data_IF_330631499525
#
_entry.id   IF_330631499525
#
_cell.length_a   1.000
_cell.length_b   1.000
_cell.length_c   1.000
_cell.angle_alpha   90.00
_cell.angle_beta   90.00
_cell.angle_gamma   90.00
#
_symmetry.space_group_name_H-M   'P 1'
#
loop_
_entity.id
_entity.type
_entity.pdbx_description
1 polymer ?
#
# COMPACT_ATOMS: atom_id res chain seq x y z
N UNK A 1 13.30 8.36 -17.69
CA UNK A 1 14.73 8.38 -17.18
C UNK A 1 15.24 6.97 -17.24
N UNK A 2 16.66 7.01 -17.68
CA UNK A 2 17.28 5.90 -17.99
C UNK A 2 18.70 5.88 -17.72
N UNK A 3 19.45 4.78 -17.48
CA UNK A 3 20.66 5.30 -16.93
C UNK A 3 21.38 5.83 -18.15
N UNK A 4 21.06 6.06 -19.23
CA UNK A 4 21.71 6.40 -20.27
C UNK A 4 22.29 8.51 -20.13
N UNK A 5 20.86 8.41 -19.45
CA UNK A 5 20.34 10.30 -19.29
C UNK A 5 21.32 10.19 -17.66
N UNK A 6 21.85 9.95 -17.47
CA UNK A 6 22.64 9.93 -16.16
C UNK A 6 24.10 11.11 -15.91
N UNK A 7 23.75 12.19 -16.70
CA UNK A 7 25.23 12.86 -17.61
C UNK A 7 26.00 13.20 -16.91
N UNK A 8 25.54 13.26 -15.11
CA UNK A 8 26.50 13.66 -13.96
C UNK A 8 27.34 12.42 -13.81
N UNK A 9 27.24 11.40 -14.12
CA UNK A 9 27.92 10.42 -13.76
C UNK A 9 28.65 9.87 -15.03
N UNK A 10 30.09 9.10 -15.01
CA UNK A 10 31.06 8.54 -16.12
C UNK A 10 30.35 7.88 -16.88
N UNK A 11 30.37 7.81 -18.16
CA UNK A 11 30.50 6.90 -19.29
C UNK A 11 30.54 5.03 -18.66
N UNK A 12 31.97 5.01 -18.12
CA UNK A 12 32.64 4.26 -17.51
C UNK A 12 31.27 3.89 -16.33
N UNK A 13 31.26 4.34 -15.77
CA UNK A 13 29.76 4.11 -14.47
C UNK A 13 28.78 3.50 -15.13
N UNK A 14 28.03 4.38 -16.07
CA UNK A 14 26.89 3.71 -16.66
C UNK A 14 26.75 2.75 -17.28
N UNK A 15 27.89 1.98 -17.53
CA UNK A 15 27.72 0.75 -18.24
C UNK A 15 28.02 -0.18 -17.30
N UNK A 16 28.79 0.03 -16.37
CA UNK A 16 29.13 -0.80 -15.08
C UNK A 16 27.67 -0.95 -14.57
N UNK A 17 27.25 0.13 -14.47
CA UNK A 17 25.62 0.12 -13.77
C UNK A 17 24.49 -1.13 -14.89
N UNK A 18 24.47 -0.64 -15.76
CA UNK A 18 23.89 -1.11 -17.26
C UNK A 18 24.37 -2.84 -16.94
N UNK A 19 25.64 -3.13 -16.79
CA UNK A 19 25.88 -4.84 -16.60
C UNK A 19 25.28 -5.20 -15.10
N UNK A 20 25.54 -4.25 -14.18
CA UNK A 20 24.82 -5.12 -12.85
C UNK A 20 23.44 -4.83 -12.46
N UNK A 21 22.58 -3.52 -12.96
CA UNK A 21 21.27 -3.88 -12.11
C UNK A 21 20.62 -3.39 -13.53
N UNK A 22 18.90 -4.05 -12.90
CA UNK A 22 18.11 -3.50 -13.98
C UNK A 22 17.59 -2.15 -13.25
N UNK A 23 17.63 -1.19 -14.82
CA UNK A 23 16.58 0.02 -14.40
C UNK A 23 15.28 -0.65 -14.64
N UNK A 24 14.33 -1.44 -13.82
CA UNK A 24 13.52 -1.76 -13.95
C UNK A 24 12.12 -0.75 -13.80
N UNK A 25 11.39 -0.44 -14.75
CA UNK A 25 10.74 -0.02 -14.61
C UNK A 25 8.99 -0.60 -15.20
N UNK A 26 8.04 -0.12 -14.04
CA UNK A 26 6.54 -1.12 -14.61
C UNK A 26 5.82 -0.62 -15.69
N UNK A 27 5.25 -1.31 -16.94
CA UNK A 27 4.87 -1.02 -18.14
C UNK A 27 3.68 -0.86 -18.07
N UNK A 28 3.44 0.34 -18.57
CA UNK A 28 1.59 0.82 -18.38
C UNK A 28 1.40 -0.15 -19.25
N UNK A 29 0.23 -1.37 -18.90
CA UNK A 29 -1.14 -1.64 -19.56
C UNK A 29 -1.97 -0.73 -20.28
N UNK A 30 -2.79 -0.64 -19.04
CA UNK A 30 -3.57 0.47 -19.11
C UNK A 30 -3.96 1.94 -18.62
N UNK A 31 -5.04 2.84 -18.44
CA UNK A 31 -4.58 3.71 -18.00
C UNK A 31 -6.07 4.33 -18.27
N UNK A 32 -7.22 4.04 -16.96
CA UNK A 32 -8.76 4.35 -17.35
C UNK A 32 -8.34 5.78 -16.49
N UNK A 33 -9.42 6.64 -16.92
CA UNK A 33 -9.66 8.50 -16.46
C UNK A 33 -11.14 8.50 -16.12
N UNK A 34 -11.26 8.65 -14.76
CA UNK A 34 -13.24 9.24 -14.16
C UNK A 34 -13.04 10.14 -14.56
N UNK A 35 -14.20 10.44 -15.86
CA UNK A 35 -14.95 11.35 -16.09
C UNK A 35 -15.61 12.39 -14.80
N UNK A 36 -15.77 12.10 -13.70
CA UNK A 36 -16.61 12.46 -12.42
C UNK A 36 -15.88 13.70 -11.88
N UNK A 37 -14.44 13.00 -11.31
CA UNK A 37 -13.50 13.34 -10.76
C UNK A 37 -12.33 13.52 -11.04
N UNK A 38 -11.79 12.68 -12.47
CA UNK A 38 -10.15 13.00 -12.63
C UNK A 38 -9.47 12.15 -12.26
N UNK A 39 -9.96 11.20 -11.08
CA UNK A 39 -9.47 10.08 -11.04
C UNK A 39 -9.32 8.94 -11.85
N UNK A 40 -7.82 8.14 -11.19
CA UNK A 40 -6.66 7.35 -12.58
C UNK A 40 -6.61 6.26 -11.88
N UNK A 41 -6.71 5.20 -12.74
CA UNK A 41 -6.32 3.81 -12.24
C UNK A 41 -5.56 3.75 -13.75
N UNK A 42 -4.46 2.78 -13.29
CA UNK A 42 -3.12 2.31 -13.68
C UNK A 42 -2.81 0.61 -13.72
N UNK A 43 -2.92 -0.35 -14.52
CA UNK A 43 -2.63 -1.44 -14.37
C UNK A 43 -1.27 -1.24 -15.12
N UNK A 44 -0.27 -2.22 -14.71
CA UNK A 44 1.20 -2.11 -14.42
C UNK A 44 2.02 -3.26 -14.96
N UNK A 45 2.37 -3.50 -15.48
CA UNK A 45 3.21 -5.14 -15.64
C UNK A 45 4.43 -5.12 -15.60
N UNK A 46 4.47 -6.26 -14.50
CA UNK A 46 5.89 -6.31 -13.63
C UNK A 46 6.88 -6.73 -14.82
N UNK A 47 8.27 -7.02 -14.16
CA UNK A 47 8.82 -7.46 -15.16
C UNK A 47 8.64 -9.25 -15.56
N UNK A 48 7.96 -10.12 -14.46
CA UNK A 48 7.86 -11.63 -14.48
C UNK A 48 6.24 -11.77 -15.34
N UNK A 49 6.04 -10.58 -15.64
CA UNK A 49 4.59 -10.66 -16.97
C UNK A 49 3.68 -10.29 -15.82
N UNK A 50 3.46 -10.59 -14.46
CA UNK A 50 2.75 -10.36 -13.43
C UNK A 50 1.87 -8.80 -13.99
N UNK A 51 0.36 -8.61 -13.21
CA UNK A 51 0.15 -7.02 -13.44
C UNK A 51 -0.06 -6.35 -12.08
N UNK A 52 -0.27 -5.26 -11.32
CA UNK A 52 -0.48 -4.37 -10.31
C UNK A 52 -1.24 -3.43 -10.57
N UNK A 53 -2.02 -3.22 -10.19
CA UNK A 53 -3.18 -1.94 -9.93
C UNK A 53 -2.60 -0.60 -9.20
N UNK A 54 -3.04 0.57 -9.60
CA UNK A 54 -2.37 1.81 -8.92
C UNK A 54 -3.51 3.00 -8.91
N UNK A 55 -3.64 3.63 -8.16
CA UNK A 55 -4.91 4.58 -8.41
C UNK A 55 -4.18 5.87 -7.98
N UNK A 56 -4.35 7.14 -8.59
CA UNK A 56 -3.63 8.52 -8.86
C UNK A 56 -5.21 9.14 -8.44
N UNK A 57 -5.36 9.80 -7.41
CA UNK A 57 -5.95 11.00 -6.95
C UNK A 57 -5.95 12.01 -6.84
N UNK A 58 -6.56 12.99 -7.40
CA UNK A 58 -6.19 14.46 -7.09
C UNK A 58 -6.88 14.95 -5.67
N UNK A 59 -6.22 15.93 -4.86
CA UNK A 59 -7.29 16.41 -4.08
C UNK A 59 -6.18 18.05 -3.89
N UNK A 60 -7.14 18.89 -3.12
CA UNK A 60 -6.82 20.26 -3.20
C UNK A 60 -5.20 20.16 -2.02
N UNK A 61 -4.86 19.44 -1.39
CA UNK A 61 -4.01 19.17 -0.48
C UNK A 61 -2.68 18.51 -0.62
N UNK A 62 -2.93 18.11 -2.37
CA UNK A 62 -2.13 17.69 -2.81
C UNK A 62 -2.50 16.01 -3.44
N UNK A 63 -1.32 15.43 -4.58
CA UNK A 63 -1.71 14.59 -4.98
C UNK A 63 -1.37 12.90 -4.55
N UNK A 64 -2.71 12.23 -4.15
CA UNK A 64 -2.27 10.75 -3.35
C UNK A 64 -2.46 9.64 -4.29
N UNK A 65 -1.37 8.46 -4.11
CA UNK A 65 -1.47 7.54 -4.70
C UNK A 65 -1.52 6.10 -3.75
N UNK A 66 -2.82 5.40 -4.27
CA UNK A 66 -2.90 4.12 -3.90
C UNK A 66 -1.99 2.93 -4.38
N UNK A 67 -1.08 2.09 -4.01
CA UNK A 67 -0.06 0.96 -4.43
C UNK A 67 -0.65 0.09 -3.93
N UNK A 68 0.26 -0.80 -4.80
CA UNK A 68 -0.02 -2.21 -4.40
C UNK A 68 1.23 -3.00 -3.74
N UNK A 69 1.29 -3.70 -2.78
CA UNK A 69 2.27 -4.50 -1.77
C UNK A 69 2.56 -5.69 -2.91
N UNK A 70 1.08 -6.60 -3.03
CA UNK A 70 1.75 -8.14 -3.45
C UNK A 70 1.20 -8.36 -4.69
N UNK A 71 1.22 -9.30 -5.64
CA UNK A 71 0.43 -9.82 -6.76
C UNK A 71 -0.56 -10.73 -6.07
N UNK A 72 -1.61 -10.79 -6.23
CA UNK A 72 -2.94 -11.42 -5.15
C UNK A 72 -2.91 -11.10 -4.01
N UNK A 73 -3.62 -11.84 -3.14
CA UNK A 73 -3.65 -11.39 -1.57
C UNK A 73 -4.39 -13.01 -1.23
N UNK A 74 -3.51 -13.55 0.09
CA UNK A 74 -3.86 -14.94 0.43
C UNK A 74 -4.56 -14.68 1.69
N UNK A 75 -5.03 -13.45 2.36
CA UNK A 75 -6.14 -12.95 3.43
C UNK A 75 -7.64 -13.31 3.36
N UNK A 76 -8.12 -13.69 2.18
CA UNK A 76 -9.57 -14.33 1.84
C UNK A 76 -10.70 -13.37 2.10
N UNK A 77 -10.39 -12.44 2.14
CA UNK A 77 -11.47 -11.22 2.65
C UNK A 77 -12.80 -11.38 1.51
N UNK A 78 -13.58 -11.89 2.23
CA UNK A 78 -14.90 -12.20 0.62
C UNK A 78 -15.51 -11.31 0.15
N UNK A 79 -15.10 -9.58 0.41
CA UNK A 79 -15.61 -8.17 -0.12
C UNK A 79 -14.23 -7.68 -1.23
N UNK A 80 -13.64 -8.31 -1.25
CA UNK A 80 -12.13 -8.06 -1.99
C UNK A 80 -11.98 -9.28 -3.16
N UNK A 81 -11.83 -8.36 -4.44
CA UNK A 81 -11.14 -8.91 -5.75
C UNK A 81 -9.60 -9.63 -5.51
N UNK A 82 -8.93 -8.61 -4.66
CA UNK A 82 -7.11 -9.38 -4.71
C UNK A 82 -7.20 -10.65 -4.10
N UNK A 83 -8.74 -11.18 -3.43
CA UNK A 83 -8.19 -12.78 -2.88
C UNK A 83 -8.40 -13.91 -4.03
N UNK A 84 -9.23 -13.26 -5.31
CA UNK A 84 -10.14 -14.35 -5.93
C UNK A 84 -8.79 -15.29 -6.40
N UNK A 85 -7.59 -15.34 -6.89
CA UNK A 85 -6.54 -15.76 -7.11
C UNK A 85 -5.85 -16.15 -6.09
N UNK A 86 -5.73 -15.67 -4.92
CA UNK A 86 -4.71 -15.97 -4.08
C UNK A 86 -3.69 -15.15 -4.26
N UNK A 87 -2.43 -15.73 -3.09
CA UNK A 87 -1.08 -14.91 -3.28
C UNK A 87 -0.19 -15.48 -4.45
N UNK A 88 0.17 -14.93 -5.41
CA UNK A 88 1.20 -15.42 -6.34
C UNK A 88 2.75 -15.23 -5.94
N UNK A 89 3.16 -13.72 -5.37
CA UNK A 89 3.85 -12.85 -4.46
C UNK A 89 3.93 -11.81 -3.80
N UNK A 90 4.72 -11.74 -2.96
CA UNK A 90 5.17 -9.95 -2.40
C UNK A 90 5.85 -9.69 -3.65
N UNK A 91 6.24 -7.61 -4.07
CA UNK A 91 6.12 -7.00 -4.36
C UNK A 91 7.39 -6.57 -3.61
N UNK A 92 8.65 -6.64 -4.42
CA UNK A 92 10.10 -6.10 -3.78
C UNK A 92 9.68 -4.39 -3.95
N UNK A 93 10.28 -4.15 -2.69
CA UNK A 93 10.60 -1.98 -2.38
C UNK A 93 10.98 -1.47 -4.11
N UNK A 94 11.64 -1.80 -4.40
CA UNK A 94 11.88 -1.31 -5.57
C UNK A 94 10.28 -1.30 -7.14
N UNK A 95 9.66 -1.99 -7.18
CA UNK A 95 8.36 -3.03 -7.46
C UNK A 95 7.67 -1.99 -7.04
N UNK A 96 7.69 -1.59 -5.43
CA UNK A 96 6.17 -0.63 -5.29
C UNK A 96 6.94 0.92 -5.43
N UNK A 97 8.05 0.90 -5.21
CA UNK A 97 8.87 2.50 -5.69
C UNK A 97 7.81 2.83 -7.13
N UNK A 98 8.07 1.83 -8.52
CA UNK A 98 8.15 2.29 -9.61
C UNK A 98 6.94 2.31 -9.81
N UNK A 99 5.99 1.82 -9.52
CA UNK A 99 4.14 2.68 -9.11
C UNK A 99 4.03 3.67 -9.15
N UNK A 100 5.04 4.85 -8.02
CA UNK A 100 4.85 6.00 -8.06
C UNK A 100 5.66 6.69 -8.78
N UNK A 101 6.85 6.22 -9.53
CA UNK A 101 7.50 6.99 -10.57
C UNK A 101 6.80 6.82 -11.93
N UNK A 102 6.29 5.97 -12.29
CA UNK A 102 5.13 5.67 -13.15
C UNK A 102 4.12 6.84 -13.55
N UNK A 103 3.70 6.48 -12.78
CA UNK A 103 2.77 7.63 -12.19
C UNK A 103 3.07 9.30 -12.57
N UNK A 104 3.85 9.42 -11.54
CA UNK A 104 4.59 10.61 -11.39
C UNK A 104 5.33 11.20 -13.15
N UNK A 105 5.84 10.29 -13.68
CA UNK A 105 6.03 10.22 -15.25
C UNK A 105 4.74 10.30 -15.97
N UNK A 106 3.64 9.67 -16.10
CA UNK A 106 2.63 9.73 -16.77
C UNK A 106 1.99 10.71 -16.66
N UNK A 107 1.26 11.42 -15.24
CA UNK A 107 0.83 12.62 -15.21
C UNK A 107 1.51 13.90 -15.13
N UNK A 108 2.85 14.02 -15.16
CA UNK A 108 3.97 14.74 -15.14
C UNK A 108 3.72 15.75 -13.67
N UNK A 109 3.07 14.79 -12.96
CA UNK A 109 2.65 15.60 -11.72
C UNK A 109 3.53 14.81 -10.28
N UNK A 110 3.56 15.69 -9.42
CA UNK A 110 4.38 15.38 -8.06
C UNK A 110 3.20 14.64 -7.01
N UNK A 111 3.79 12.83 -6.69
CA UNK A 111 2.82 12.46 -5.81
C UNK A 111 3.04 13.47 -4.11
N UNK A 112 2.29 13.38 -3.26
CA UNK A 112 2.42 14.00 -2.03
C UNK A 112 2.39 13.26 -1.13
N UNK A 113 1.12 12.37 -1.46
CA UNK A 113 0.96 11.39 0.08
C UNK A 113 0.71 9.74 -0.89
N UNK A 114 1.14 9.07 0.13
CA UNK A 114 1.18 7.87 -0.50
C UNK A 114 0.25 6.47 0.20
N UNK A 115 -1.14 5.72 -0.51
CA UNK A 115 -1.58 4.54 0.80
C UNK A 115 -0.95 3.58 0.21
N UNK A 116 -0.94 2.55 0.80
CA UNK A 116 -0.70 1.05 0.68
C UNK A 116 -1.95 0.20 0.85
N UNK A 117 -3.00 0.65 -0.04
CA UNK A 117 -3.88 -0.20 -0.01
C UNK A 117 -4.65 -0.83 -1.24
N UNK A 118 -3.72 -0.76 -2.08
CA UNK A 118 -4.05 -1.64 -3.12
C UNK A 118 -3.67 -2.86 -3.57
N UNK A 119 -3.36 -3.79 -4.16
CA UNK A 119 -3.83 -5.10 -3.84
C UNK A 119 -2.55 -5.80 -3.16
N UNK A 120 -2.92 -6.86 -2.60
CA UNK A 120 -2.12 -7.40 -1.33
C UNK A 120 -2.74 -6.89 0.15
N UNK A 121 -1.54 -8.08 1.39
CA UNK A 121 -1.82 -7.45 2.65
C UNK A 121 -0.54 -7.06 3.36
N UNK A 122 -0.10 -5.38 2.99
CA UNK A 122 1.45 -5.23 3.23
C UNK A 122 1.91 -5.95 4.49
N UNK A 123 1.15 -6.32 5.63
CA UNK A 123 2.02 -6.37 6.77
C UNK A 123 2.17 -7.92 6.47
N UNK A 124 1.72 -9.22 5.42
CA UNK A 124 2.31 -9.92 4.47
C UNK A 124 3.58 -9.81 4.12
N UNK A 125 4.29 -8.45 3.49
CA UNK A 125 4.85 -8.55 2.77
C UNK A 125 5.61 -6.84 3.69
N UNK A 126 5.99 -7.84 5.24
CA UNK A 126 6.50 -6.32 5.73
C UNK A 126 7.70 -5.95 5.99
N UNK A 127 8.96 -7.04 5.88
CA UNK A 127 10.19 -6.65 5.33
C UNK A 127 10.23 -5.47 4.45
N UNK A 128 10.20 -5.76 3.25
CA UNK A 128 9.55 -5.35 2.08
C UNK A 128 8.71 -3.98 1.73
N UNK A 129 7.84 -3.98 2.68
CA UNK A 129 7.52 -2.49 3.43
C UNK A 129 8.39 -1.69 3.74
N UNK A 130 8.84 -2.06 5.19
CA UNK A 130 9.80 -1.50 6.00
C UNK A 130 11.06 -0.24 4.97
N UNK A 131 11.61 -1.25 3.98
CA UNK A 131 12.68 -0.56 3.54
C UNK A 131 11.63 -0.28 2.64
N UNK A 132 10.57 -0.18 1.17
CA UNK A 132 9.80 0.80 0.61
C UNK A 132 9.82 1.90 1.58
N UNK A 133 9.23 2.14 2.74
CA UNK A 133 9.07 3.31 3.58
C UNK A 133 10.36 4.11 3.51
N UNK A 134 11.16 3.35 4.34
CA UNK A 134 12.63 4.29 4.11
C UNK A 134 13.10 4.73 3.17
N UNK A 135 13.45 3.56 1.85
CA UNK A 135 13.52 4.54 0.69
C UNK A 135 12.62 5.55 -0.28
N UNK A 136 11.20 5.68 0.18
CA UNK A 136 10.17 6.25 -0.28
C UNK A 136 10.55 7.82 0.69
N UNK A 137 10.81 7.21 1.74
CA UNK A 137 11.02 9.02 2.39
C UNK A 137 12.59 9.45 2.79
N UNK A 138 13.31 8.60 2.23
CA UNK A 138 14.93 9.20 1.83
C UNK A 138 14.85 10.70 1.59
N UNK A 139 15.91 11.30 1.85
CA UNK A 139 15.80 13.07 1.29
C UNK A 139 16.95 12.62 0.00
N UNK A 140 17.49 11.62 -0.37
CA UNK A 140 18.12 11.89 -1.85
C UNK A 140 17.15 11.00 -3.08
N UNK A 141 15.86 10.78 -2.18
CA UNK A 141 14.84 9.88 -3.25
C UNK A 141 13.58 11.09 -3.31
N UNK A 142 12.59 10.28 -3.38
CA UNK A 142 11.23 10.78 -3.66
C UNK A 142 10.78 12.25 -2.40
N UNK A 143 12.08 11.81 -1.28
CA UNK A 143 11.34 12.77 0.08
C UNK A 143 10.11 12.91 0.30
N UNK A 144 9.36 11.87 0.15
CA UNK A 144 8.06 11.97 0.67
C UNK A 144 7.76 11.96 2.64
N UNK A 145 7.07 12.81 3.10
CA UNK A 145 7.07 12.74 4.46
C UNK A 145 6.65 11.25 5.23
N UNK A 146 7.48 10.84 5.93
CA UNK A 146 6.60 9.79 6.62
C UNK A 146 4.87 9.97 6.94
N UNK A 147 4.35 11.09 7.47
CA UNK A 147 3.32 11.53 8.07
C UNK A 147 2.55 11.77 6.78
N UNK A 148 2.86 11.48 5.44
CA UNK A 148 1.81 11.45 4.52
C UNK A 148 1.86 10.03 3.66
N UNK A 149 2.63 9.06 4.36
CA UNK A 149 2.23 7.76 4.31
C UNK A 149 1.36 6.96 4.86
N UNK A 150 0.70 6.36 4.49
CA UNK A 150 -0.85 5.32 5.00
C UNK A 150 -0.52 3.96 4.51
N UNK A 151 -0.91 3.16 5.55
CA UNK A 151 -0.22 2.00 5.09
C UNK A 151 -1.92 1.09 6.10
N UNK A 152 -2.73 0.37 5.28
CA UNK A 152 -3.42 -0.40 5.52
C UNK A 152 -3.67 -2.10 6.40
N UNK A 153 -3.77 -2.63 6.95
CA UNK A 153 -4.03 -3.82 7.30
C UNK A 153 -5.20 -4.44 7.65
N UNK A 154 -5.82 -5.61 7.27
CA UNK A 154 -6.47 -6.48 7.93
C UNK A 154 -6.59 -6.83 9.15
N UNK A 155 -5.96 -6.72 9.42
CA UNK A 155 -5.06 -7.17 11.04
C UNK A 155 -4.52 -7.91 11.67
N UNK A 156 -2.95 -8.51 10.99
CA UNK A 156 -2.29 -8.86 11.32
C UNK A 156 -1.47 -8.67 12.68
N UNK A 157 -2.16 -8.84 13.60
CA UNK A 157 -2.03 -8.31 15.03
C UNK A 157 -0.15 -8.69 15.67
N UNK A 158 0.55 -9.32 15.62
CA UNK A 158 1.70 -9.29 15.43
C UNK A 158 2.70 -8.55 14.85
N UNK A 159 2.63 -7.99 13.63
CA UNK A 159 2.96 -6.58 12.97
C UNK A 159 2.38 -5.72 13.53
N UNK A 160 1.24 -5.44 13.70
CA UNK A 160 1.31 -4.36 14.29
C UNK A 160 1.79 -4.20 15.70
N UNK A 161 2.20 -4.75 16.44
CA UNK A 161 3.16 -4.64 17.75
C UNK A 161 5.10 -4.12 17.16
N UNK A 162 5.16 -4.70 15.99
CA UNK A 162 6.47 -5.01 15.41
C UNK A 162 6.74 -3.94 14.82
N UNK A 163 5.78 -3.12 13.95
CA UNK A 163 5.39 -1.99 13.42
C UNK A 163 5.54 -0.37 14.40
N UNK A 164 4.84 -0.74 15.37
CA UNK A 164 5.13 0.51 16.78
C UNK A 164 6.77 0.09 17.20
N UNK A 165 7.08 -0.35 17.28
CA UNK A 165 9.15 -0.95 17.43
C UNK A 165 9.58 0.00 16.30
N UNK A 166 9.33 0.06 14.96
CA UNK A 166 10.57 0.59 14.20
C UNK A 166 10.49 2.09 13.67
N UNK A 167 9.56 2.97 14.93
CA UNK A 167 10.13 4.36 15.35
C UNK A 167 9.44 5.10 14.11
N UNK A 168 8.75 4.62 12.93
CA UNK A 168 7.75 4.75 11.72
C UNK A 168 6.90 6.14 11.99
N UNK A 169 6.77 7.09 11.57
CA UNK A 169 5.92 8.33 11.37
C UNK A 169 4.54 7.98 10.60
N UNK A 170 4.43 7.10 10.44
CA UNK A 170 3.23 6.75 9.43
C UNK A 170 1.78 6.81 10.26
N UNK A 171 1.05 6.56 9.17
CA UNK A 171 -0.12 6.58 9.61
C UNK A 171 -0.73 4.42 9.45
N UNK A 172 -1.24 4.05 10.03
CA UNK A 172 -2.03 3.26 10.61
C UNK A 172 -3.55 3.28 10.17
N UNK A 173 -3.70 2.40 9.27
CA UNK A 173 -5.25 2.35 8.81
C UNK A 173 -5.55 0.78 8.95
N UNK A 174 -6.50 0.31 10.03
CA UNK A 174 -7.24 -1.13 10.32
C UNK A 174 -8.05 -1.27 9.21
N UNK A 175 -8.24 -2.16 8.62
CA UNK A 175 -9.59 -2.61 8.02
C UNK A 175 -10.64 -3.62 9.01
N UNK A 176 -11.36 -3.14 9.42
CA UNK A 176 -12.32 -3.38 11.11
C UNK A 176 -13.08 -4.30 10.35
N UNK A 177 -13.87 -3.10 9.41
CA UNK A 177 -15.53 -3.44 8.76
C UNK A 177 -16.52 -4.27 9.33
N UNK A 178 -16.11 -4.72 10.78
CA UNK A 178 -17.86 -5.23 11.37
C UNK A 178 -17.41 -4.63 12.92
N UNK A 179 -18.69 -4.95 13.93
CA UNK A 179 -18.37 -4.64 15.61
C UNK A 179 -18.50 -5.64 16.37
N UNK A 180 -18.66 -6.70 15.34
CA UNK A 180 -18.54 -8.04 16.47
C UNK A 180 -17.80 -8.89 15.71
N UNK A 181 -16.64 -10.02 16.80
CA UNK A 181 -16.20 -10.92 16.33
C UNK A 181 -16.86 -12.05 15.07
N UNK A 182 -18.57 -12.32 15.71
CA UNK A 182 -18.91 -13.13 14.20
C UNK A 182 -19.06 -12.23 13.47
N UNK A 183 -19.39 -11.21 13.00
CA UNK A 183 -19.89 -10.62 11.83
C UNK A 183 -18.55 -10.06 11.24
N UNK A 184 -17.18 -9.99 12.11
CA UNK A 184 -15.82 -9.66 11.43
C UNK A 184 -15.50 -11.13 10.40
N UNK A 185 -15.46 -12.16 11.54
CA UNK A 185 -15.38 -13.82 10.49
C UNK A 185 -16.34 -13.83 9.15
N UNK A 186 -17.12 -14.01 9.28
CA UNK A 186 -18.17 -13.80 8.25
C UNK A 186 -17.58 -12.91 6.85
N UNK A 187 -16.38 -11.61 7.01
CA UNK A 187 -16.11 -10.91 6.18
C UNK A 187 -14.48 -11.25 5.45
N UNK A 188 -14.04 -11.08 7.16
CA UNK A 188 -12.82 -11.03 7.35
C UNK A 188 -12.01 -12.47 7.91
N UNK A 189 -11.52 -13.51 6.88
CA UNK A 189 -10.98 -14.93 7.72
C UNK A 189 -9.92 -14.95 8.68
N UNK A 190 -9.13 -13.55 8.53
CA UNK A 190 -7.91 -13.45 9.44
C UNK A 190 -8.92 -13.42 11.29
N UNK A 191 -9.73 -12.99 11.15
CA UNK A 191 -10.80 -12.77 12.52
C UNK A 191 -11.10 -14.03 13.46
N UNK A 192 -10.92 -15.50 12.32
CA UNK A 192 -10.44 -16.18 13.25
C UNK A 192 -9.03 -16.33 13.74
N UNK A 193 -8.32 -16.10 13.80
CA UNK A 193 -7.25 -15.65 14.43
C UNK A 193 -6.76 -15.07 15.28
N UNK A 194 -7.50 -13.75 15.09
CA UNK A 194 -7.31 -12.28 15.96
C UNK A 194 -8.56 -11.72 16.30
N UNK A 195 -8.64 -11.56 17.68
CA UNK A 195 -10.07 -11.24 18.12
C UNK A 195 -10.04 -9.52 17.64
N UNK A 196 -11.16 -8.83 17.99
CA UNK A 196 -11.74 -7.22 17.98
C UNK A 196 -10.50 -6.65 19.16
N UNK A 197 -11.27 -7.67 20.05
CA UNK A 197 -10.51 -7.25 21.52
C UNK A 197 -8.42 -7.14 21.61
N UNK A 198 -7.92 -8.22 20.74
CA UNK A 198 -6.54 -8.38 20.24
C UNK A 198 -6.18 -7.36 19.09
N UNK A 199 -7.36 -6.68 18.32
CA UNK A 199 -6.58 -5.68 17.16
C UNK A 199 -6.86 -4.17 18.56
N UNK A 200 -7.92 -4.22 19.08
CA UNK A 200 -7.91 -2.67 19.51
C UNK A 200 -6.53 -2.24 20.66
N UNK A 201 -6.02 -3.43 21.87
CA UNK A 201 -4.92 -3.34 22.41
C UNK A 201 -3.68 -3.20 21.44
N UNK A 202 -3.32 -4.15 19.92
CA UNK A 202 -2.76 -3.54 19.82
C UNK A 202 -2.67 -2.10 18.67
N UNK A 203 -3.68 -2.02 18.41
CA UNK A 203 -4.00 -0.19 18.10
C UNK A 203 -3.48 0.57 18.78
N UNK A 204 -4.04 0.50 20.16
CA UNK A 204 -3.79 1.30 21.33
C UNK A 204 -2.31 1.26 21.80
N UNK A 205 -1.50 0.33 21.92
CA UNK A 205 -0.28 0.20 21.87
C UNK A 205 0.73 0.62 20.93
N UNK A 206 0.17 0.65 19.78
CA UNK A 206 0.84 1.71 18.43
C UNK A 206 0.44 2.91 18.83
N UNK A 207 -0.55 3.72 19.05
CA UNK A 207 -0.76 4.86 19.37
C UNK A 207 0.30 5.50 20.42
N UNK A 208 0.14 4.41 21.47
CA UNK A 208 1.12 5.15 22.94
C UNK A 208 2.39 5.20 22.21
N UNK A 209 2.47 4.53 21.91
CA UNK A 209 4.40 4.01 21.34
C UNK A 209 4.68 5.67 20.15
N UNK A 210 4.08 5.56 19.39
CA UNK A 210 4.36 6.21 17.87
C UNK A 210 3.55 7.65 18.37
N UNK A 211 2.62 7.78 19.01
CA UNK A 211 1.81 9.26 18.86
C UNK A 211 1.27 9.69 17.89
N UNK A 212 1.21 8.43 16.90
CA UNK A 212 0.24 8.60 15.51
C UNK A 212 -1.08 8.27 15.90
N UNK A 213 -1.79 8.48 14.92
CA UNK A 213 -3.83 7.95 14.89
C UNK A 213 -3.31 7.42 14.73
N UNK A 214 -4.48 6.35 14.65
CA UNK A 214 -4.80 4.90 13.68
C UNK A 214 -6.12 5.13 13.31
N UNK A 215 -6.56 4.71 11.76
CA UNK A 215 -7.74 5.15 11.04
C UNK A 215 -8.45 3.86 11.19
N UNK A 216 -9.43 3.80 11.64
CA UNK A 216 -10.20 2.73 10.94
C UNK A 216 -10.85 2.81 9.96
N UNK A 217 -11.06 1.69 8.94
CA UNK A 217 -11.67 1.62 7.56
C UNK A 217 -13.21 0.63 7.88
N UNK A 218 -14.43 0.92 7.49
CA UNK A 218 -15.66 0.39 7.68
C UNK A 218 -15.94 0.12 6.31
N UNK A 219 -16.00 -0.93 5.59
CA UNK A 219 -16.97 -1.16 4.16
C UNK A 219 -18.55 -1.74 4.57
N UNK A 220 -19.74 -0.14 4.49
CA UNK A 220 -21.03 -0.96 4.66
C UNK A 220 -21.20 -1.80 3.83
N UNK A 221 -21.79 -3.13 4.08
CA UNK A 221 -22.35 -4.56 3.46
C UNK A 221 -23.76 -4.56 3.61
N UNK A 222 -24.77 -4.26 2.59
CA UNK A 222 -26.20 -3.90 2.52
C UNK A 222 -26.54 -5.47 3.45
N UNK A 223 -27.19 -5.12 4.88
CA UNK A 223 -27.76 -6.33 4.96
C UNK A 223 -27.02 -7.42 5.68
N UNK A 224 -25.59 -7.43 5.79
CA UNK A 224 -24.58 -7.68 6.83
C UNK A 224 -24.00 -6.98 7.94
N UNK A 225 -23.69 -5.83 7.68
CA UNK A 225 -22.65 -4.66 8.75
C UNK A 225 -23.49 -3.54 8.89
N UNK A 226 -24.82 -3.15 8.24
CA UNK A 226 -25.51 -1.58 8.02
C UNK A 226 -26.39 -1.52 8.91
N UNK A 227 -26.33 -2.44 10.22
CA UNK A 227 -27.93 -2.34 11.01
C UNK A 227 -27.72 -1.34 12.01
N UNK A 228 -28.87 -0.94 12.88
CA UNK A 228 -28.76 0.25 13.93
C UNK A 228 -27.65 -0.24 14.84
N UNK A 229 -27.53 -1.35 15.15
CA UNK A 229 -26.52 -2.16 16.40
C UNK A 229 -25.02 -1.91 15.65
N UNK A 230 -24.84 -1.92 14.69
CA UNK A 230 -23.62 -1.84 14.27
C UNK A 230 -23.10 -0.68 14.21
N UNK A 231 -23.87 0.64 14.16
CA UNK A 231 -23.35 1.48 14.81
C UNK A 231 -23.63 2.16 15.85
N UNK A 232 -23.38 1.44 17.13
CA UNK A 232 -23.79 1.81 18.33
C UNK A 232 -22.61 1.34 19.25
#
# INVERSE_FOLDING_TARGET
CSIDEMTNISQKLREQLKENYAFTAVKLLERQISRIDGTQKFLFRLADGNVVESVWMQYKHGNSVCISSQVGCRMGCRFCASTLDGLTRNLLPSEMLDQIYAITLLTGERVSNVVVMGTGEPFDNFDNLKKFIRLLTDENGLHISQRNVTVSTCGLVPRIYELAEENLQITLALSLHATTDEKRRKLMPIANKYSIDELMEACAYYHQKTGRRVTFEYSMVKGVNDSAEDAQ
#
